data_IF_961921326288
#
_entry.id   IF_961921326288
#
_cell.length_a   1.000
_cell.length_b   1.000
_cell.length_c   1.000
_cell.angle_alpha   90.00
_cell.angle_beta   90.00
_cell.angle_gamma   90.00
#
_symmetry.space_group_name_H-M   'P 1'
#
loop_
_entity.id
_entity.type
_entity.pdbx_description
1 polymer ?
#
# COMPACT_ATOMS: atom_id res chain seq x y z
N UNK A 1 22.02 -2.98 -21.14
CA UNK A 1 21.37 -4.23 -21.22
C UNK A 1 19.82 -4.54 -22.33
N UNK A 2 18.96 -4.67 -23.26
CA UNK A 2 17.94 -4.81 -23.87
C UNK A 2 16.98 -5.67 -22.80
N UNK A 3 15.83 -4.91 -22.63
CA UNK A 3 14.75 -5.56 -21.56
C UNK A 3 13.79 -7.41 -22.57
N UNK A 4 14.59 -8.12 -21.83
CA UNK A 4 13.70 -9.51 -22.60
C UNK A 4 12.30 -9.30 -22.62
N UNK A 5 12.47 -9.69 -24.17
CA UNK A 5 11.04 -9.15 -24.62
C UNK A 5 10.18 -10.14 -23.96
N UNK A 6 9.65 -10.39 -23.71
CA UNK A 6 8.61 -12.11 -22.82
C UNK A 6 8.73 -12.07 -21.43
N UNK A 7 8.74 -11.19 -20.49
CA UNK A 7 8.74 -11.16 -18.92
C UNK A 7 7.09 -11.64 -18.31
N UNK A 8 6.33 -11.43 -19.36
CA UNK A 8 4.59 -12.43 -19.08
C UNK A 8 5.04 -13.73 -18.63
N UNK A 9 6.01 -14.27 -19.83
CA UNK A 9 5.45 -15.85 -19.63
C UNK A 9 6.51 -16.27 -18.22
N UNK A 10 7.41 -15.21 -17.31
CA UNK A 10 8.30 -15.50 -16.21
C UNK A 10 7.94 -14.72 -15.43
N UNK A 11 7.14 -14.34 -15.08
CA UNK A 11 6.52 -13.06 -14.08
C UNK A 11 5.24 -12.82 -14.16
N UNK A 12 3.87 -13.85 -13.30
CA UNK A 12 2.51 -14.00 -13.76
C UNK A 12 2.33 -12.56 -13.39
N UNK A 13 2.83 -11.74 -12.42
CA UNK A 13 2.78 -10.31 -12.23
C UNK A 13 2.92 -9.34 -14.01
N UNK A 14 3.82 -10.02 -14.56
CA UNK A 14 4.08 -9.00 -15.56
C UNK A 14 2.55 -8.64 -16.48
N UNK A 15 1.99 -9.82 -16.37
CA UNK A 15 0.85 -10.14 -17.38
C UNK A 15 0.49 -8.86 -18.47
N UNK A 16 0.15 -7.75 -17.92
CA UNK A 16 -1.05 -6.77 -18.49
C UNK A 16 0.82 -5.57 -19.35
N UNK A 17 1.99 -6.10 -18.95
CA UNK A 17 3.14 -4.87 -19.23
C UNK A 17 3.41 -5.05 -20.80
N UNK A 18 3.87 -4.09 -21.44
CA UNK A 18 4.62 -3.76 -22.75
C UNK A 18 3.19 -4.03 -23.84
N UNK A 19 1.82 -4.42 -23.60
CA UNK A 19 0.75 -4.57 -24.40
C UNK A 19 0.23 -3.84 -24.50
N UNK A 20 -0.27 -3.49 -25.70
CA UNK A 20 -1.42 -2.30 -25.91
C UNK A 20 -2.15 -3.11 -25.42
N UNK A 21 -2.92 -2.95 -23.80
CA UNK A 21 -4.22 -3.85 -23.08
C UNK A 21 -5.16 -2.96 -23.35
N UNK A 22 -6.00 -3.11 -24.19
CA UNK A 22 -7.52 -2.72 -24.71
C UNK A 22 -8.14 -2.89 -23.56
N UNK A 23 -8.78 -1.44 -23.26
CA UNK A 23 -9.52 -1.36 -21.81
C UNK A 23 -10.61 -2.42 -22.08
N UNK A 24 -11.11 -3.16 -20.98
CA UNK A 24 -11.80 -3.78 -21.20
C UNK A 24 -13.16 -3.41 -21.13
N UNK A 25 -14.39 -3.58 -21.79
CA UNK A 25 -15.74 -2.71 -22.18
C UNK A 25 -16.60 -3.46 -21.27
N UNK A 26 -16.45 -4.69 -20.48
CA UNK A 26 -17.41 -5.69 -19.69
C UNK A 26 -16.95 -5.91 -18.57
N UNK A 27 -17.02 -6.06 -17.14
CA UNK A 27 -17.01 -6.58 -16.09
C UNK A 27 -16.13 -7.95 -16.12
N UNK A 28 -14.86 -7.84 -15.64
CA UNK A 28 -13.94 -8.98 -16.12
C UNK A 28 -13.17 -9.33 -14.71
N UNK A 29 -13.33 -9.72 -14.02
CA UNK A 29 -12.88 -10.20 -12.69
C UNK A 29 -11.09 -10.97 -13.03
N UNK A 30 -11.28 -11.79 -14.26
CA UNK A 30 -9.99 -12.46 -14.56
C UNK A 30 -8.73 -11.66 -14.58
N UNK A 31 -9.12 -10.32 -14.60
CA UNK A 31 -7.89 -9.40 -15.21
C UNK A 31 -7.25 -9.11 -13.81
N UNK A 32 -7.46 -9.59 -12.52
CA UNK A 32 -6.92 -9.55 -11.16
C UNK A 32 -6.04 -10.59 -11.32
N UNK A 33 -4.42 -10.27 -10.89
CA UNK A 33 -3.42 -11.26 -10.83
C UNK A 33 -3.41 -10.55 -9.36
N UNK A 34 -2.44 -12.29 -8.64
CA UNK A 34 -2.58 -12.38 -7.10
C UNK A 34 -0.60 -12.48 -7.75
N UNK A 35 -0.18 -11.99 -6.27
CA UNK A 35 1.38 -12.20 -6.86
C UNK A 35 2.09 -13.14 -4.90
N UNK A 36 1.71 -14.19 -4.78
CA UNK A 36 2.67 -14.41 -3.60
C UNK A 36 3.68 -13.88 -2.56
N UNK A 37 3.66 -13.63 -1.28
CA UNK A 37 4.19 -12.87 -0.79
C UNK A 37 5.16 -13.59 -0.15
N UNK A 38 5.59 -15.02 -0.32
CA UNK A 38 6.21 -15.51 0.30
C UNK A 38 7.69 -15.85 -0.72
N UNK A 39 7.58 -15.32 -1.77
CA UNK A 39 8.48 -15.32 -2.92
C UNK A 39 9.42 -14.08 -2.26
N UNK A 40 9.30 -13.12 -1.95
CA UNK A 40 9.95 -12.00 -1.62
C UNK A 40 10.31 -12.48 0.33
N UNK A 41 8.92 -12.16 0.89
CA UNK A 41 9.33 -13.05 2.37
C UNK A 41 10.98 -13.87 2.83
N UNK A 42 10.52 -14.89 1.38
CA UNK A 42 11.90 -15.87 1.82
C UNK A 42 13.67 -15.08 1.30
N UNK A 43 13.38 -14.50 0.44
CA UNK A 43 14.59 -13.15 -0.14
C UNK A 43 14.54 -12.32 1.25
N UNK A 44 14.00 -11.89 1.57
CA UNK A 44 13.98 -10.73 2.74
C UNK A 44 14.66 -11.81 4.26
N UNK A 45 14.69 -12.54 4.17
CA UNK A 45 14.48 -13.81 5.40
C UNK A 45 13.45 -13.97 6.34
N UNK A 46 12.47 -13.13 6.13
CA UNK A 46 10.92 -13.28 7.20
C UNK A 46 10.18 -14.79 6.69
N UNK A 47 10.72 -15.26 8.52
CA UNK A 47 10.32 -16.42 8.42
C UNK A 47 8.70 -16.70 8.92
N UNK A 48 8.11 -17.67 9.26
CA UNK A 48 7.03 -17.72 10.18
C UNK A 48 7.51 -18.60 11.37
N UNK A 49 6.57 -18.08 12.47
CA UNK A 49 5.62 -17.19 12.31
C UNK A 49 6.09 -15.57 12.37
N UNK A 50 5.02 -14.74 11.26
CA UNK A 50 5.61 -13.50 10.97
C UNK A 50 6.24 -12.47 12.12
N UNK A 51 7.12 -11.64 11.98
CA UNK A 51 7.71 -10.82 13.28
C UNK A 51 6.68 -9.71 13.09
N UNK A 52 5.58 -9.28 12.28
CA UNK A 52 4.76 -8.43 12.74
C UNK A 52 3.31 -8.91 12.25
N UNK A 53 2.36 -8.04 13.07
CA UNK A 53 0.64 -7.66 12.09
C UNK A 53 0.76 -6.54 11.06
N UNK A 54 0.37 -6.35 10.44
CA UNK A 54 -0.37 -5.46 9.63
C UNK A 54 -1.73 -5.81 9.06
N UNK A 55 -1.95 -4.40 7.99
CA UNK A 55 -2.50 -4.11 6.46
C UNK A 55 -1.57 -3.65 5.74
N UNK A 56 -2.68 -3.95 4.29
CA UNK A 56 -1.89 -3.07 2.97
C UNK A 56 -3.57 -2.45 2.82
N UNK A 57 -3.23 -1.07 3.07
CA UNK A 57 -4.29 -0.11 3.06
C UNK A 57 -4.22 0.65 0.95
N UNK A 58 -5.36 0.28 0.19
CA UNK A 58 -5.28 0.58 -0.97
C UNK A 58 -6.28 1.93 -0.74
N UNK A 59 -6.04 2.53 -1.53
CA UNK A 59 -7.03 4.25 -2.26
C UNK A 59 -7.38 4.12 -3.92
N UNK A 60 -8.09 3.38 -3.87
CA UNK A 60 -8.76 3.59 -5.97
C UNK A 60 -9.42 4.66 -5.63
N UNK A 61 -9.04 5.91 -6.58
CA UNK A 61 -9.59 7.58 -6.80
C UNK A 61 -10.19 7.30 -8.10
N UNK A 62 -10.56 6.46 -9.08
CA UNK A 62 -10.79 6.63 -10.11
C UNK A 62 -11.97 4.97 -10.33
N UNK A 63 -12.60 4.61 -9.26
CA UNK A 63 -13.45 3.54 -9.14
C UNK A 63 -14.85 4.13 -9.75
N UNK A 64 -15.95 3.73 -10.72
CA UNK A 64 -16.97 4.15 -11.15
C UNK A 64 -17.50 2.83 -11.87
N UNK A 65 -18.86 3.41 -11.63
CA UNK A 65 -20.13 2.42 -12.42
C UNK A 65 -20.94 2.96 -12.92
N UNK A 66 -22.30 2.05 -13.44
CA UNK A 66 -23.49 3.14 -13.64
C UNK A 66 -24.70 2.47 -12.56
N UNK A 67 -25.73 3.64 -12.47
CA UNK A 67 -27.06 2.97 -12.33
C UNK A 67 -27.81 2.22 -13.02
N UNK A 68 -28.56 1.27 -12.32
CA UNK A 68 -29.51 0.68 -13.40
C UNK A 68 -30.31 1.50 -14.81
N UNK A 69 -30.11 2.97 -14.64
CA UNK A 69 -30.88 3.78 -15.30
C UNK A 69 -29.57 4.58 -16.44
N UNK A 70 -28.49 3.71 -15.85
CA UNK A 70 -27.41 4.38 -16.78
C UNK A 70 -26.58 6.04 -16.35
N UNK A 71 -27.03 5.76 -15.31
CA UNK A 71 -26.35 7.34 -14.99
C UNK A 71 -24.77 6.74 -14.27
N UNK A 72 -23.62 7.37 -14.58
CA UNK A 72 -22.99 7.19 -13.96
C UNK A 72 -22.25 7.70 -12.62
N UNK A 73 -22.04 6.84 -11.69
CA UNK A 73 -21.34 7.35 -10.31
C UNK A 73 -20.23 6.88 -10.08
N UNK A 74 -19.42 7.78 -9.34
CA UNK A 74 -17.53 7.55 -9.20
C UNK A 74 -17.76 7.36 -7.55
N UNK A 75 -16.77 6.82 -7.08
CA UNK A 75 -16.06 7.33 -5.39
C UNK A 75 -14.81 6.69 -5.17
N UNK A 76 -14.13 7.25 -4.31
CA UNK A 76 -12.72 6.90 -3.98
C UNK A 76 -13.09 5.19 -3.15
N UNK A 77 -12.50 4.34 -3.89
CA UNK A 77 -12.72 2.99 -2.73
C UNK A 77 -11.77 2.85 -1.83
N UNK A 78 -11.78 2.41 -0.70
CA UNK A 78 -10.67 2.27 0.48
C UNK A 78 -10.54 0.84 0.64
N UNK A 79 -9.92 0.01 0.53
CA UNK A 79 -9.60 -1.24 0.11
C UNK A 79 -8.66 -1.80 1.44
N UNK A 80 -8.86 -2.61 2.15
CA UNK A 80 -7.99 -2.69 3.74
C UNK A 80 -7.75 -4.30 3.46
N UNK A 81 -6.61 -5.09 3.44
CA UNK A 81 -6.78 -6.53 3.85
C UNK A 81 -5.03 -6.95 4.42
N UNK A 82 -5.31 -8.26 5.58
CA UNK A 82 -4.34 -8.21 6.60
C UNK A 82 -2.87 -8.61 5.60
N UNK A 83 -1.84 -8.31 6.30
CA UNK A 83 -0.20 -8.35 5.99
C UNK A 83 0.32 -9.78 6.02
N UNK A 84 -0.85 -10.84 6.63
CA UNK A 84 -0.75 -12.23 6.71
C UNK A 84 -1.49 -13.27 5.77
N UNK A 85 -2.11 -12.35 5.16
CA UNK A 85 -2.36 -12.79 3.84
C UNK A 85 -1.74 -13.36 2.64
N UNK A 86 -1.96 -14.89 2.30
CA UNK A 86 -0.93 -15.38 1.39
C UNK A 86 -0.78 -14.52 0.61
N UNK A 87 -1.22 -13.95 -0.54
CA UNK A 87 -1.13 -13.04 -1.59
C UNK A 87 -1.19 -11.68 -1.68
N UNK A 88 -1.16 -10.72 -2.44
CA UNK A 88 -1.00 -9.26 -2.37
C UNK A 88 -1.60 -9.57 -4.17
N UNK A 89 -2.49 -8.23 -4.31
CA UNK A 89 -2.72 -8.04 -6.10
C UNK A 89 -2.25 -6.97 -6.80
N UNK A 90 -1.08 -7.34 -7.98
CA UNK A 90 -0.88 -6.34 -8.66
C UNK A 90 -1.61 -5.14 -9.06
N UNK A 91 -1.06 -4.17 -9.07
CA UNK A 91 -1.63 -2.95 -8.98
C UNK A 91 -2.09 -2.36 -10.30
N UNK A 92 -1.46 -2.82 -11.25
CA UNK A 92 -2.00 -2.70 -12.74
C UNK A 92 -2.79 -3.28 -12.98
N UNK A 93 -3.37 -4.95 -12.21
CA UNK A 93 -4.43 -5.84 -12.49
C UNK A 93 -5.40 -5.41 -11.80
N UNK A 94 -5.63 -4.75 -10.78
CA UNK A 94 -6.78 -3.81 -10.06
C UNK A 94 -7.07 -2.59 -10.75
N UNK A 95 -6.29 -1.82 -11.60
CA UNK A 95 -6.61 -0.96 -12.50
C UNK A 95 -7.94 -1.41 -13.39
N UNK A 96 -7.38 -2.31 -13.76
CA UNK A 96 -7.53 -3.14 -15.37
C UNK A 96 -9.04 -3.58 -14.76
N UNK A 97 -8.97 -4.30 -14.04
CA UNK A 97 -10.29 -4.62 -13.37
C UNK A 97 -11.28 -3.34 -12.89
N UNK A 98 -10.69 -2.61 -12.20
CA UNK A 98 -11.73 -1.28 -11.75
C UNK A 98 -12.15 -0.80 -13.01
N UNK A 99 -11.22 -0.74 -14.39
CA UNK A 99 -11.49 0.17 -15.12
C UNK A 99 -12.72 -0.76 -16.04
N UNK A 100 -12.82 -2.05 -15.82
CA UNK A 100 -14.13 -3.24 -16.71
C UNK A 100 -15.22 -2.73 -15.69
N UNK A 101 -15.76 -2.47 -14.72
CA UNK A 101 -16.54 -2.05 -14.10
C UNK A 101 -17.44 -0.59 -14.64
N UNK A 102 -16.62 0.28 -15.03
CA UNK A 102 -16.87 1.47 -15.53
C UNK A 102 -18.19 1.78 -15.87
N UNK A 103 -18.76 0.71 -17.24
CA UNK A 103 -19.83 0.72 -17.83
C UNK A 103 -21.01 -0.84 -17.37
N UNK A 104 -20.74 -0.82 -15.45
CA UNK A 104 -21.71 -2.43 -15.21
C UNK A 104 -22.60 -1.56 -14.16
N UNK A 105 -23.74 -2.19 -14.48
CA UNK A 105 -24.61 -1.75 -13.93
C UNK A 105 -24.76 -2.42 -12.30
N UNK A 106 -24.96 -1.66 -11.57
CA UNK A 106 -24.85 -2.27 -10.30
C UNK A 106 -26.03 -1.62 -8.65
N UNK A 107 -26.55 -0.68 -9.23
CA UNK A 107 -27.98 -0.41 -8.54
C UNK A 107 -28.90 0.77 -8.98
N UNK A 108 -29.59 1.25 -7.89
CA UNK A 108 -31.00 2.20 -8.74
C UNK A 108 -30.40 3.69 -8.71
N UNK A 109 -29.52 3.79 -7.48
CA UNK A 109 -29.38 5.42 -6.78
C UNK A 109 -28.16 5.28 -6.39
N UNK A 110 -27.34 6.06 -7.34
CA UNK A 110 -26.00 6.46 -6.99
C UNK A 110 -25.09 5.73 -5.85
N UNK A 111 -26.24 6.17 -4.39
CA UNK A 111 -25.33 5.80 -3.07
C UNK A 111 -25.49 3.78 -3.16
N UNK A 112 -26.28 3.58 -3.95
CA UNK A 112 -27.00 2.23 -4.05
C UNK A 112 -25.63 1.60 -4.71
N UNK A 113 -25.11 1.74 -6.15
CA UNK A 113 -24.34 1.59 -7.37
C UNK A 113 -23.45 1.68 -6.55
N UNK A 114 -22.49 2.86 -5.75
CA UNK A 114 -21.66 2.60 -4.88
C UNK A 114 -21.02 1.49 -4.40
N UNK A 115 -22.23 1.44 -3.42
CA UNK A 115 -21.93 0.26 -2.26
C UNK A 115 -21.82 -1.26 -3.04
N UNK A 116 -23.05 -0.82 -4.05
CA UNK A 116 -22.94 -2.53 -5.07
C UNK A 116 -21.15 -2.61 -5.60
N UNK A 117 -21.08 -1.64 -5.95
CA UNK A 117 -19.49 -1.68 -6.68
C UNK A 117 -18.44 -2.06 -5.42
N UNK A 118 -18.80 -1.40 -4.13
CA UNK A 118 -17.25 -1.85 -3.65
C UNK A 118 -17.89 -2.74 -3.14
N UNK A 119 -18.85 -3.44 -2.46
CA UNK A 119 -19.28 -5.42 -2.42
C UNK A 119 -18.62 -5.66 -3.43
N UNK A 120 -19.00 -6.23 -4.79
CA UNK A 120 -18.35 -6.55 -5.89
C UNK A 120 -16.81 -6.82 -6.17
N UNK A 121 -16.49 -5.65 -5.49
CA UNK A 121 -14.57 -5.57 -5.58
C UNK A 121 -14.34 -6.35 -4.13
N UNK A 122 -15.13 -5.94 -2.91
CA UNK A 122 -14.54 -6.77 -1.75
C UNK A 122 -14.63 -8.11 -1.88
N UNK A 123 -15.40 -8.86 -2.68
CA UNK A 123 -16.34 -10.29 -3.13
C UNK A 123 -14.81 -10.79 -3.93
N UNK A 124 -14.96 -9.86 -4.87
CA UNK A 124 -13.56 -10.70 -5.82
C UNK A 124 -12.16 -10.43 -5.31
N UNK A 125 -11.86 -9.75 -4.71
CA UNK A 125 -10.32 -9.38 -3.93
C UNK A 125 -10.28 -10.68 -2.62
N UNK A 126 -11.04 -10.71 -1.96
CA UNK A 126 -11.36 -11.88 -1.09
C UNK A 126 -10.94 -13.18 -1.64
N UNK A 127 -11.90 -13.27 -2.57
CA UNK A 127 -11.28 -15.03 -3.54
C UNK A 127 -10.22 -14.98 -3.84
N UNK A 128 -9.85 -13.67 -4.79
CA UNK A 128 -8.44 -13.81 -5.43
C UNK A 128 -7.54 -14.08 -4.01
N UNK A 129 -7.20 -13.39 -3.03
CA UNK A 129 -6.15 -13.17 -2.24
C UNK A 129 -6.26 -14.24 -0.88
N UNK A 130 -7.91 -15.01 -0.97
CA UNK A 130 -7.99 -16.13 -0.06
C UNK A 130 -7.33 -15.38 1.71
N UNK A 131 -8.27 -14.27 1.73
CA UNK A 131 -8.53 -13.84 2.89
C UNK A 131 -9.78 -12.66 2.78
N UNK A 132 -10.09 -12.51 4.32
CA UNK A 132 -11.23 -11.44 4.02
C UNK A 132 -10.30 -10.00 3.90
N UNK A 133 -10.69 -9.10 2.51
CA UNK A 133 -10.74 -7.52 2.43
C UNK A 133 -11.73 -7.23 2.86
N UNK A 134 -11.51 -5.43 3.08
CA UNK A 134 -12.95 -5.18 3.67
C UNK A 134 -12.59 -3.88 2.25
N UNK A 135 -13.73 -3.60 1.59
CA UNK A 135 -13.45 -2.11 0.45
C UNK A 135 -15.01 -1.28 0.44
N UNK A 136 -14.35 -0.12 1.14
CA UNK A 136 -15.84 0.97 1.64
C UNK A 136 -15.68 2.10 0.55
N UNK A 137 -16.71 2.29 0.24
CA UNK A 137 -17.20 3.48 -0.98
C UNK A 137 -16.71 4.92 -0.28
N UNK A 138 -15.65 6.07 -0.40
CA UNK A 138 -15.94 6.81 -0.04
C UNK A 138 -15.96 8.62 -1.07
N UNK A 139 -16.69 9.57 -0.52
CA UNK A 139 -17.30 10.91 -1.77
C UNK A 139 -16.67 11.83 -0.84
N UNK A 140 -16.11 12.14 0.33
CA UNK A 140 -14.78 12.72 1.20
C UNK A 140 -14.27 12.54 1.68
N UNK A 141 -13.15 13.46 2.39
CA UNK A 141 -11.74 13.25 3.20
C UNK A 141 -12.51 13.51 4.28
N UNK A 142 -12.14 13.02 5.53
CA UNK A 142 -12.16 13.43 6.77
C UNK A 142 -10.86 14.06 7.29
N UNK A 143 -11.22 14.63 8.58
CA UNK A 143 -10.24 15.87 8.61
C UNK A 143 -9.06 15.22 9.45
N UNK A 144 -9.34 13.71 9.94
CA UNK A 144 -8.62 13.06 10.54
C UNK A 144 -7.06 12.35 9.70
N UNK A 145 -5.82 12.49 10.56
CA UNK A 145 -4.56 11.52 10.36
C UNK A 145 -3.79 11.41 10.89
N UNK A 146 -3.42 10.16 10.95
CA UNK A 146 -3.13 9.18 11.98
C UNK A 146 -1.48 10.32 12.59
N UNK A 147 -0.86 10.58 11.52
CA UNK A 147 0.47 11.31 11.57
C UNK A 147 0.54 12.67 12.07
N UNK A 148 0.15 13.26 12.60
CA UNK A 148 -0.03 14.67 13.20
C UNK A 148 0.96 15.11 14.01
N UNK A 149 1.85 15.68 13.96
CA UNK A 149 3.05 16.23 14.91
C UNK A 149 4.34 15.65 14.20
N UNK A 150 4.25 14.58 13.34
CA UNK A 150 5.25 14.19 12.90
C UNK A 150 6.18 15.03 12.14
N UNK A 151 7.38 15.48 12.43
CA UNK A 151 8.49 15.92 11.43
C UNK A 151 9.22 15.69 10.16
N UNK A 152 9.26 16.38 9.38
CA UNK A 152 10.16 15.52 8.21
C UNK A 152 11.59 15.86 8.74
N UNK A 153 12.20 14.71 8.95
CA UNK A 153 13.57 14.37 9.56
C UNK A 153 14.49 15.35 8.52
N UNK A 154 14.35 14.72 6.97
CA UNK A 154 15.49 15.55 6.26
C UNK A 154 15.17 17.55 6.52
N UNK A 155 14.36 17.98 7.30
CA UNK A 155 14.53 19.33 7.56
C UNK A 155 15.27 19.79 8.89
N UNK A 156 15.83 18.53 9.44
CA UNK A 156 16.51 18.87 10.76
C UNK A 156 17.43 17.01 10.63
N UNK A 157 18.29 16.79 9.78
CA UNK A 157 18.92 15.71 10.02
C UNK A 157 20.48 15.20 10.87
N UNK A 158 20.29 16.36 11.29
CA UNK A 158 21.44 16.60 12.11
C UNK A 158 20.95 16.36 14.15
N UNK A 159 19.93 16.64 13.84
CA UNK A 159 18.82 16.59 15.28
C UNK A 159 19.45 15.52 15.99
N UNK A 160 20.29 15.75 17.45
CA UNK A 160 20.73 15.15 18.10
C UNK A 160 19.78 14.43 18.65
N UNK A 161 20.22 13.14 19.35
CA UNK A 161 19.04 11.14 19.43
C UNK A 161 18.58 11.09 20.49
N UNK A 162 17.40 11.20 20.31
CA UNK A 162 16.56 10.69 21.32
C UNK A 162 16.72 10.16 22.00
N UNK A 163 16.62 10.64 23.71
CA UNK A 163 16.88 9.96 24.83
C UNK A 163 16.73 8.71 25.10
N UNK A 164 17.78 7.44 25.24
CA UNK A 164 17.64 6.21 25.56
C UNK A 164 16.13 6.16 26.82
N UNK A 165 15.41 5.26 25.89
CA UNK A 165 14.16 5.01 26.56
C UNK A 165 13.22 5.84 26.42
N UNK A 166 13.21 6.61 25.14
CA UNK A 166 11.97 7.34 24.97
C UNK A 166 11.36 6.83 23.32
N UNK A 167 10.14 7.30 22.84
CA UNK A 167 9.53 6.58 22.34
C UNK A 167 10.34 7.75 20.77
N UNK A 168 10.93 6.56 19.73
CA UNK A 168 11.83 7.11 19.01
C UNK A 168 9.82 7.52 17.76
N UNK A 169 10.12 8.56 16.88
CA UNK A 169 9.22 8.98 16.35
C UNK A 169 10.41 9.76 15.30
N UNK A 170 9.68 9.20 13.81
CA UNK A 170 10.57 9.24 12.70
C UNK A 170 9.73 9.43 11.56
N UNK A 171 9.94 10.70 10.92
CA UNK A 171 9.48 10.77 9.44
C UNK A 171 10.05 11.42 8.54
N UNK A 172 10.26 10.99 7.10
CA UNK A 172 10.43 11.55 5.98
C UNK A 172 9.62 11.55 4.59
N UNK A 173 9.87 12.53 3.94
CA UNK A 173 9.19 13.11 2.61
C UNK A 173 10.33 12.06 1.84
N UNK A 174 10.91 11.46 1.56
CA UNK A 174 12.48 11.17 1.11
C UNK A 174 12.38 9.73 0.80
N UNK A 175 11.26 9.23 1.05
CA UNK A 175 11.20 7.49 0.62
C UNK A 175 11.05 7.12 -0.84
N UNK A 176 11.82 6.58 -1.72
CA UNK A 176 12.21 6.62 -3.11
C UNK A 176 12.36 4.80 -3.10
N UNK A 177 11.72 4.07 -4.02
CA UNK A 177 12.29 2.79 -4.51
C UNK A 177 12.24 2.72 -6.13
N UNK A 178 12.22 1.68 -7.01
CA UNK A 178 11.86 1.36 -8.19
C UNK A 178 10.81 0.42 -8.34
N UNK A 179 9.79 0.21 -9.20
CA UNK A 179 8.64 -0.22 -9.12
C UNK A 179 9.12 -1.74 -10.16
N UNK A 180 9.16 -2.87 -9.23
CA UNK A 180 9.45 -4.30 -9.32
C UNK A 180 9.43 -4.63 -11.16
N UNK A 181 8.43 -4.12 -11.48
CA UNK A 181 7.74 -4.64 -12.66
C UNK A 181 7.90 -3.15 -14.17
N UNK A 182 8.16 -2.33 -13.49
CA UNK A 182 7.77 -1.50 -14.72
C UNK A 182 9.42 -0.65 -14.62
N UNK A 183 10.02 -0.51 -13.66
CA UNK A 183 11.11 -0.21 -13.34
C UNK A 183 11.40 1.66 -13.15
N UNK A 184 9.92 2.18 -13.25
CA UNK A 184 9.90 3.38 -12.90
C UNK A 184 9.84 3.62 -11.13
N UNK A 185 10.22 4.80 -10.83
CA UNK A 185 10.36 5.59 -9.56
C UNK A 185 8.70 5.34 -8.87
N UNK A 186 8.97 5.15 -7.88
CA UNK A 186 7.72 4.71 -6.65
C UNK A 186 8.04 5.96 -6.05
N UNK A 187 7.27 6.66 -5.64
CA UNK A 187 7.65 7.83 -4.27
C UNK A 187 6.68 7.50 -2.94
N UNK A 188 7.50 8.15 -2.01
CA UNK A 188 6.47 7.70 -0.60
C UNK A 188 6.79 8.57 0.36
N UNK A 189 6.07 8.71 1.51
CA UNK A 189 6.29 9.40 3.10
C UNK A 189 6.58 7.85 3.52
N UNK A 190 7.63 7.74 4.98
CA UNK A 190 7.95 6.82 5.49
C UNK A 190 7.59 7.19 7.24
N UNK A 191 6.87 6.70 8.03
CA UNK A 191 6.15 7.21 9.20
C UNK A 191 6.92 5.80 9.92
N UNK A 192 7.30 6.16 10.97
CA UNK A 192 8.27 4.91 12.14
C UNK A 192 8.03 5.18 13.72
N UNK A 193 7.71 4.53 14.13
CA UNK A 193 7.54 4.65 15.97
C UNK A 193 8.14 3.37 16.22
N UNK A 194 9.15 3.83 17.04
CA UNK A 194 10.11 2.56 18.08
C UNK A 194 10.02 3.37 19.44
N UNK A 195 10.31 2.08 20.35
CA UNK A 195 10.46 2.10 21.65
C UNK A 195 12.18 1.42 21.87
N UNK A 196 13.29 2.45 21.80
CA UNK A 196 14.26 2.21 21.68
C UNK A 196 15.19 2.15 23.07
N UNK A 197 16.17 1.42 23.65
CA UNK A 197 17.04 1.70 24.58
C UNK A 197 18.47 2.05 24.52
N UNK A 198 18.58 2.53 22.82
CA UNK A 198 19.50 3.43 22.87
C UNK A 198 19.39 4.28 22.05
N UNK A 199 19.95 5.54 22.27
CA UNK A 199 20.39 6.64 21.22
C UNK A 199 20.08 6.35 19.55
N UNK A 200 19.36 6.47 18.48
CA UNK A 200 19.43 6.65 17.47
C UNK A 200 19.44 8.14 16.46
N UNK A 201 20.64 8.00 15.74
CA UNK A 201 20.93 9.11 14.72
C UNK A 201 19.72 9.11 13.88
N UNK A 202 19.29 10.40 13.70
CA UNK A 202 18.44 11.12 12.71
C UNK A 202 19.10 10.56 10.87
N UNK A 203 20.53 10.81 11.16
CA UNK A 203 21.13 11.04 10.59
C UNK A 203 21.70 9.39 9.29
N UNK A 204 21.54 8.46 10.13
CA UNK A 204 21.80 7.21 9.98
C UNK A 204 20.54 6.35 9.62
N UNK A 205 19.21 6.83 10.32
CA UNK A 205 17.73 6.27 9.90
C UNK A 205 17.77 7.11 8.47
N UNK A 206 17.57 8.61 8.04
CA UNK A 206 17.64 9.10 6.81
C UNK A 206 18.85 8.06 5.70
N UNK A 207 19.86 7.80 6.10
CA UNK A 207 20.75 6.81 5.13
C UNK A 207 20.03 5.58 4.68
N UNK A 208 19.44 4.74 5.83
CA UNK A 208 18.84 3.56 5.74
C UNK A 208 18.33 4.20 4.61
N UNK A 209 17.13 4.71 4.68
CA UNK A 209 15.57 5.28 3.91
C UNK A 209 16.24 5.48 2.93
N UNK A 210 17.45 6.27 2.44
CA UNK A 210 17.60 7.20 1.01
C UNK A 210 18.98 5.94 0.20
N UNK A 211 19.40 4.56 0.75
CA UNK A 211 19.44 3.82 0.17
C UNK A 211 18.75 2.60 -0.47
N UNK A 212 17.39 2.92 -0.11
CA UNK A 212 16.14 2.28 -1.08
C UNK A 212 16.20 3.01 -2.50
N UNK A 213 16.59 3.53 -2.89
CA UNK A 213 16.09 4.71 -4.08
C UNK A 213 16.45 3.42 -5.77
N UNK A 214 17.78 2.44 -5.48
CA UNK A 214 17.57 1.87 -6.79
C UNK A 214 17.11 0.57 -6.36
N UNK A 215 16.49 -0.05 -5.01
CA UNK A 215 16.06 -1.30 -5.05
C UNK A 215 14.34 -1.78 -5.78
N UNK A 216 14.82 -2.53 -6.29
CA UNK A 216 13.08 -2.63 -7.41
C UNK A 216 12.21 -3.62 -6.30
N UNK A 217 11.28 -3.33 -5.59
CA UNK A 217 10.10 -4.11 -5.25
C UNK A 217 8.98 -3.59 -5.30
N UNK A 218 7.51 -4.46 -4.88
CA UNK A 218 6.48 -4.19 -4.52
C UNK A 218 6.27 -2.95 -3.24
N UNK A 219 5.35 -2.32 -3.18
CA UNK A 219 5.52 -1.07 -1.58
C UNK A 219 5.40 -1.74 -0.60
N UNK A 220 4.60 -2.95 -0.67
CA UNK A 220 4.29 -3.92 0.72
C UNK A 220 5.76 -4.66 0.74
N UNK A 221 6.84 -4.87 -0.21
CA UNK A 221 8.09 -5.67 0.13
C UNK A 221 8.69 -4.58 1.10
N UNK A 222 8.73 -3.31 0.44
CA UNK A 222 9.13 -2.00 0.90
C UNK A 222 9.26 -1.88 2.52
N UNK A 223 7.91 -2.12 3.23
CA UNK A 223 7.58 -1.35 4.43
C UNK A 223 8.04 -3.30 4.94
N UNK A 224 7.84 -4.09 4.67
CA UNK A 224 8.10 -5.60 5.21
C UNK A 224 9.84 -5.32 5.38
N UNK A 225 10.27 -5.25 4.28
CA UNK A 225 12.30 -5.23 4.28
C UNK A 225 12.60 -3.79 5.37
N UNK A 226 11.98 -2.89 5.27
CA UNK A 226 12.05 -1.89 6.14
C UNK A 226 12.21 -2.23 8.26
N UNK A 227 10.93 -2.92 7.79
CA UNK A 227 10.17 -3.09 9.71
C UNK A 227 11.53 -4.13 9.80
N UNK A 228 11.58 -5.54 9.04
CA UNK A 228 13.14 -6.29 9.56
C UNK A 228 14.11 -5.76 9.68
N UNK A 229 15.02 -4.69 8.81
CA UNK A 229 16.15 -4.41 8.90
C UNK A 229 16.20 -3.24 10.24
N UNK A 230 15.28 -2.59 10.57
CA UNK A 230 15.51 -1.94 11.34
C UNK A 230 14.50 -2.47 13.01
N UNK A 231 14.52 -3.85 13.08
CA UNK A 231 14.31 -4.86 13.85
C UNK A 231 15.33 -5.54 14.47
N UNK A 232 16.25 -5.49 13.19
CA UNK A 232 17.40 -6.30 13.35
C UNK A 232 18.64 -5.21 14.10
N UNK A 233 18.44 -4.10 13.86
CA UNK A 233 19.34 -2.91 13.93
C UNK A 233 18.94 -1.96 15.44
N UNK A 234 17.57 -1.42 15.59
CA UNK A 234 17.60 -1.24 16.51
C UNK A 234 16.87 -1.93 17.87
N UNK A 235 16.95 -3.16 17.90
CA UNK A 235 16.24 -4.07 18.46
C UNK A 235 15.18 -3.36 19.55
N UNK A 236 14.11 -3.06 18.64
CA UNK A 236 13.20 -2.27 19.46
C UNK A 236 11.95 -3.03 20.62
N UNK A 237 11.77 -2.90 21.54
CA UNK A 237 10.75 -3.22 22.89
C UNK A 237 9.75 -3.26 21.59
N UNK A 238 9.16 -2.77 20.73
CA UNK A 238 7.57 -2.29 19.85
C UNK A 238 8.43 -1.01 18.87
N UNK A 239 8.13 -1.52 17.32
CA UNK A 239 7.96 -0.89 16.37
C UNK A 239 6.43 -0.97 15.57
N UNK A 240 6.40 0.19 14.64
CA UNK A 240 5.69 0.32 13.45
C UNK A 240 6.08 1.09 12.69
N UNK A 241 5.58 0.43 11.21
CA UNK A 241 6.38 1.17 9.80
C UNK A 241 5.42 1.49 9.63
N UNK A 242 5.23 2.06 8.58
CA UNK A 242 4.10 2.94 7.43
C UNK A 242 4.86 3.61 6.58
N UNK A 243 4.78 3.18 5.70
CA UNK A 243 4.62 3.62 3.95
C UNK A 243 3.49 3.97 3.57
N UNK A 244 3.70 5.50 2.86
CA UNK A 244 2.30 6.86 2.57
C UNK A 244 2.83 6.22 0.63
N UNK A 245 2.82 5.49 -0.29
CA UNK A 245 2.99 6.22 -1.14
C UNK A 245 2.07 6.99 -2.06
N UNK A 246 3.05 7.53 -3.53
CA UNK A 246 2.03 8.52 -4.14
C UNK A 246 1.06 7.70 -5.03
N UNK A 247 0.05 7.84 -5.92
CA UNK A 247 -0.74 7.51 -6.55
C UNK A 247 0.09 7.14 -7.97
N UNK A 248 -0.42 5.82 -8.34
CA UNK A 248 0.09 5.66 -9.96
C UNK A 248 -1.11 4.90 -10.92
N UNK A 249 -1.68 5.48 -11.81
CA UNK A 249 -2.65 4.71 -12.28
C UNK A 249 -3.93 5.16 -11.94
N UNK A 250 -4.52 6.00 -10.85
CA UNK A 250 -5.21 6.42 -10.00
C UNK A 250 -5.50 5.52 -8.67
N UNK A 251 -4.60 4.71 -8.31
CA UNK A 251 -4.49 4.01 -7.05
C UNK A 251 -3.32 4.06 -5.81
N UNK A 252 -3.27 4.78 -4.86
CA UNK A 252 -1.80 4.54 -4.41
C UNK A 252 -2.28 3.48 -3.14
N UNK A 253 -0.98 3.25 -2.40
CA UNK A 253 -0.78 2.04 -1.40
C UNK A 253 -0.13 2.01 -0.60
N UNK A 254 -0.80 1.94 0.71
CA UNK A 254 0.08 2.37 1.88
C UNK A 254 0.14 1.57 3.08
N UNK A 255 0.92 0.61 2.73
CA UNK A 255 1.58 -0.82 3.83
C UNK A 255 1.65 0.04 5.14
N UNK A 256 1.28 -1.34 5.95
CA UNK A 256 2.15 -0.67 7.86
C UNK A 256 2.10 -2.02 8.10
N UNK A 257 3.25 -2.61 8.79
CA UNK A 257 3.36 -3.32 9.69
C UNK A 257 4.30 -2.82 11.27
N UNK A 258 3.72 -3.29 12.28
CA UNK A 258 4.09 -3.14 13.20
C UNK A 258 4.07 -4.53 14.34
N UNK A 259 4.59 -4.63 15.70
CA UNK A 259 5.13 -5.38 16.47
C UNK A 259 4.02 -5.91 17.05
N UNK A 260 3.22 -5.13 17.39
CA UNK A 260 1.66 -5.65 17.91
C UNK A 260 0.65 -4.67 17.90
N UNK A 261 -0.77 -5.27 17.10
CA UNK A 261 -2.35 -3.96 16.99
C UNK A 261 -2.40 -2.98 17.43
N UNK A 262 -2.02 -2.69 18.92
CA UNK A 262 -2.08 -1.47 19.28
C UNK A 262 -1.45 -0.33 18.73
N UNK A 263 -0.40 -0.85 18.30
CA UNK A 263 0.79 0.15 17.34
C UNK A 263 0.30 0.75 16.13
N UNK A 264 -0.86 -0.22 15.77
CA UNK A 264 -1.33 -0.03 14.26
C UNK A 264 -2.41 1.64 14.01
N UNK A 265 -1.57 2.20 12.99
CA UNK A 265 -2.87 3.43 12.97
C UNK A 265 -4.50 3.13 12.58
N UNK A 266 -4.84 3.91 13.79
CA UNK A 266 -5.97 3.31 14.03
C UNK A 266 -7.37 4.32 12.54
N UNK A 267 -6.79 5.22 11.85
CA UNK A 267 -7.35 5.98 11.05
C UNK A 267 -7.14 5.67 9.87
N UNK A 268 -5.92 4.78 9.25
CA UNK A 268 -5.20 4.63 8.12
C UNK A 268 -5.91 2.75 7.82
N UNK A 269 -5.84 2.28 8.86
CA UNK A 269 -6.62 0.72 8.95
C UNK A 269 -7.80 0.56 8.86
N UNK A 270 -8.18 1.76 9.12
CA UNK A 270 -9.77 1.84 9.57
C UNK A 270 -10.47 2.06 7.72
N UNK A 271 -11.53 1.20 7.73
CA UNK A 271 -11.97 1.21 6.11
C UNK A 271 -13.21 2.22 5.99
N UNK A 272 -13.74 2.42 7.02
CA UNK A 272 -14.44 3.10 7.23
C UNK A 272 -14.11 5.07 7.13
N UNK A 273 -12.85 4.87 7.26
CA UNK A 273 -12.01 6.50 7.08
C UNK A 273 -11.69 6.66 6.20
N UNK A 274 -11.84 7.31 5.43
CA UNK A 274 -10.94 8.11 4.12
C UNK A 274 -10.01 9.21 4.71
N UNK A 275 -8.98 8.83 5.01
CA UNK A 275 -8.03 10.22 6.25
C UNK A 275 -7.46 11.29 5.10
N UNK A 276 -7.46 12.04 5.47
CA UNK A 276 -6.57 13.34 5.19
C UNK A 276 -5.26 13.12 4.13
N UNK A 277 -4.96 13.19 2.89
CA UNK A 277 -3.91 12.89 2.06
C UNK A 277 -2.27 13.11 2.81
N UNK A 278 -1.53 12.59 2.86
CA UNK A 278 -0.11 12.76 3.30
C UNK A 278 0.09 14.03 2.32
N UNK A 279 1.51 14.26 1.97
CA UNK A 279 2.07 15.31 1.42
C UNK A 279 2.73 14.32 -0.11
N UNK A 280 2.26 14.65 -0.85
CA UNK A 280 2.47 14.32 -2.32
C UNK A 280 1.87 12.88 -2.42
N UNK A 281 0.47 12.96 -1.71
CA UNK A 281 -0.24 11.55 -1.63
C UNK A 281 -1.37 11.00 -3.02
#
# INVERSE_FOLDING_TARGET
MAIPQDLSKILPEARHLGQRSMLPENYDPSLLVRVPREVNRLKAKIAQPLPFVGFDVWQAYEASCLTASGLPTQCVLKIVYPADSTFLVESKSLKLYLHSLNSTMLGETPRAARHALAKCVEGDLSKLLETTVQCVPHNAYTDGFDFHGFQPAEDNPDTPDLSAGSTLKFHTRLLRSRCRITGQPDWGNLYLTAQVNSPCPTRELLNRVISLRDEYHFHEEICEMLFTQLSEWLHPKSLMVATLYTRRGGIDISPVRASSRNLLPKLLCDPHTLTAPAWRQ
#
